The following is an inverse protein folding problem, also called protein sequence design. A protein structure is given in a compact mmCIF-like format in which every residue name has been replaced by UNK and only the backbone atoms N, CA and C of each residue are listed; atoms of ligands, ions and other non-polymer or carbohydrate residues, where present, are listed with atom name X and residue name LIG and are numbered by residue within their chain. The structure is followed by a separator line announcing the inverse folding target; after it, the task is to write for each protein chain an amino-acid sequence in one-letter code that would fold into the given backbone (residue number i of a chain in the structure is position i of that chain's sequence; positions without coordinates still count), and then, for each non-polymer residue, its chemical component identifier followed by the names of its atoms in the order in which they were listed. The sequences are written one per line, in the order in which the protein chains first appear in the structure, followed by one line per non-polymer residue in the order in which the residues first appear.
data_IF_146869270296
#
_entry.id   IF_146869270296
#
_cell.length_a   1.000
_cell.length_b   1.000
_cell.length_c   1.000
_cell.angle_alpha   90.00
_cell.angle_beta   90.00
_cell.angle_gamma   90.00
#
_symmetry.space_group_name_H-M   'P 1'
#
loop_
_entity.id
_entity.type
_entity.pdbx_description
1 polymer ?
2 non-polymer ?
3 non-polymer ?
4 non-polymer ?
5 water ?
#
# COMPACT_ATOMS: atom_id res chain seq x y z
N UNK A 18 19.48 11.49 -11.98
CA UNK A 18 20.00 10.12 -11.66
C UNK A 18 18.87 9.23 -11.13
N UNK A 19 18.00 9.74 -10.25
CA UNK A 19 16.78 9.02 -9.81
C UNK A 19 15.75 9.04 -10.97
N UNK A 20 15.98 8.19 -11.96
CA UNK A 20 15.15 8.07 -13.19
C UNK A 20 13.76 7.54 -12.81
N UNK A 21 13.69 6.67 -11.81
CA UNK A 21 12.43 6.00 -11.40
C UNK A 21 11.43 7.01 -10.82
N UNK A 22 11.87 7.94 -9.96
CA UNK A 22 10.95 8.99 -9.45
C UNK A 22 10.53 9.89 -10.62
N UNK A 23 11.43 10.17 -11.55
CA UNK A 23 11.11 10.98 -12.76
C UNK A 23 10.00 10.31 -13.58
N UNK A 24 9.92 8.98 -13.56
CA UNK A 24 8.81 8.22 -14.20
C UNK A 24 7.49 8.58 -13.54
N UNK A 25 7.42 8.59 -12.19
CA UNK A 25 6.20 8.98 -11.44
C UNK A 25 5.84 10.42 -11.83
N UNK A 26 6.80 11.33 -11.84
CA UNK A 26 6.53 12.74 -12.18
C UNK A 26 6.03 12.82 -13.63
N UNK A 27 6.60 12.03 -14.54
CA UNK A 27 6.16 12.02 -15.97
C UNK A 27 4.73 11.47 -16.05
N UNK A 28 4.36 10.50 -15.22
CA UNK A 28 2.97 9.99 -15.19
C UNK A 28 2.02 11.13 -14.79
N UNK A 29 2.35 11.87 -13.75
CA UNK A 29 1.52 13.02 -13.30
C UNK A 29 1.42 14.04 -14.44
N UNK A 30 2.55 14.38 -15.06
CA UNK A 30 2.59 15.33 -16.20
C UNK A 30 1.64 14.83 -17.31
N UNK A 31 1.68 13.54 -17.60
CA UNK A 31 0.89 12.93 -18.70
C UNK A 31 -0.60 13.04 -18.36
N UNK A 32 -0.96 12.74 -17.11
CA UNK A 32 -2.39 12.80 -16.67
C UNK A 32 -2.87 14.25 -16.77
N UNK A 33 -2.10 15.21 -16.27
CA UNK A 33 -2.55 16.63 -16.27
C UNK A 33 -2.75 17.11 -17.71
N UNK A 34 -1.90 16.66 -18.64
CA UNK A 34 -1.93 17.12 -20.06
C UNK A 34 -3.03 16.39 -20.84
N UNK A 35 -3.17 15.07 -20.66
CA UNK A 35 -3.93 14.18 -21.58
C UNK A 35 -5.15 13.55 -20.90
N UNK A 36 -5.26 13.65 -19.57
CA UNK A 36 -6.32 12.95 -18.81
C UNK A 36 -7.71 13.49 -19.13
N UNK A 37 -8.73 12.67 -18.90
CA UNK A 37 -10.15 13.05 -19.10
C UNK A 37 -10.67 13.66 -17.80
N UNK A 38 -11.36 14.80 -17.89
CA UNK A 38 -12.04 15.40 -16.71
C UNK A 38 -13.33 14.59 -16.48
N UNK A 39 -13.42 13.88 -15.36
CA UNK A 39 -14.61 13.07 -14.98
C UNK A 39 -14.93 13.33 -13.50
N UNK A 40 -16.20 13.57 -13.18
CA UNK A 40 -16.70 13.61 -11.78
C UNK A 40 -16.80 12.17 -11.29
N UNK A 41 -16.26 11.92 -10.10
CA UNK A 41 -16.22 10.54 -9.53
C UNK A 41 -17.51 10.26 -8.75
N UNK A 42 -17.54 9.14 -8.05
CA UNK A 42 -18.74 8.61 -7.34
C UNK A 42 -19.22 9.62 -6.29
N UNK A 43 -18.33 10.47 -5.78
CA UNK A 43 -18.65 11.49 -4.73
C UNK A 43 -19.10 12.79 -5.38
N UNK A 44 -18.97 12.92 -6.70
CA UNK A 44 -19.37 14.11 -7.47
C UNK A 44 -18.26 15.14 -7.64
N UNK A 45 -17.06 14.88 -7.11
CA UNK A 45 -15.90 15.83 -7.21
C UNK A 45 -15.14 15.56 -8.50
N UNK A 46 -14.53 16.60 -9.06
CA UNK A 46 -13.79 16.55 -10.33
C UNK A 46 -12.47 15.80 -10.17
N UNK A 47 -12.17 14.91 -11.11
CA UNK A 47 -10.84 14.26 -11.25
C UNK A 47 -10.35 14.42 -12.68
N UNK A 48 -9.04 14.25 -12.88
CA UNK A 48 -8.41 14.13 -14.22
C UNK A 48 -7.83 12.72 -14.27
N UNK A 49 -8.27 11.92 -15.24
CA UNK A 49 -8.09 10.45 -15.22
C UNK A 49 -7.43 9.94 -16.50
N UNK A 50 -6.48 9.02 -16.34
CA UNK A 50 -5.97 8.15 -17.43
C UNK A 50 -6.22 6.71 -16.96
N UNK A 51 -6.88 5.91 -17.78
CA UNK A 51 -7.11 4.47 -17.50
C UNK A 51 -5.99 3.65 -18.13
N UNK A 52 -5.23 2.91 -17.31
CA UNK A 52 -4.19 1.99 -17.77
C UNK A 52 -2.84 2.68 -17.86
N UNK A 53 -2.06 2.59 -16.78
CA UNK A 53 -0.67 3.11 -16.75
C UNK A 53 0.23 2.05 -16.11
N UNK A 54 1.50 2.02 -16.48
CA UNK A 54 2.48 1.00 -16.04
C UNK A 54 3.78 1.72 -15.73
N UNK A 55 4.42 1.41 -14.61
CA UNK A 55 5.76 1.94 -14.29
C UNK A 55 6.54 0.91 -13.47
N UNK A 56 7.85 0.93 -13.60
CA UNK A 56 8.72 -0.05 -12.88
C UNK A 56 9.70 0.74 -12.02
N UNK A 57 9.87 0.30 -10.78
CA UNK A 57 10.79 0.89 -9.77
C UNK A 57 11.79 -0.18 -9.35
N UNK A 58 13.08 0.13 -9.42
CA UNK A 58 14.13 -0.74 -8.85
C UNK A 58 13.98 -0.81 -7.33
N UNK A 59 14.02 -2.02 -6.79
CA UNK A 59 14.11 -2.27 -5.33
C UNK A 59 15.50 -2.79 -4.98
N UNK A 60 16.44 -2.81 -5.94
CA UNK A 60 17.74 -3.51 -5.74
C UNK A 60 18.54 -2.81 -4.65
N UNK A 61 19.30 -3.61 -3.89
CA UNK A 61 20.31 -3.09 -2.94
C UNK A 61 19.64 -2.16 -1.93
N UNK A 62 18.52 -2.58 -1.37
CA UNK A 62 17.85 -1.90 -0.24
C UNK A 62 16.94 -0.76 -0.63
N UNK A 63 16.84 -0.43 -1.92
CA UNK A 63 16.15 0.82 -2.37
C UNK A 63 14.63 0.67 -2.20
N UNK A 64 14.01 1.66 -1.56
CA UNK A 64 12.53 1.75 -1.42
C UNK A 64 12.10 3.02 -2.14
N UNK A 65 11.11 2.94 -3.05
CA UNK A 65 10.68 4.10 -3.82
C UNK A 65 9.76 5.04 -3.03
N UNK A 66 10.36 5.74 -2.07
CA UNK A 66 9.70 6.78 -1.24
C UNK A 66 10.02 8.14 -1.87
N UNK A 67 9.02 8.83 -2.40
CA UNK A 67 9.24 10.04 -3.23
C UNK A 67 10.06 11.05 -2.43
N UNK A 68 11.05 11.65 -3.10
CA UNK A 68 11.94 12.69 -2.50
C UNK A 68 11.40 14.08 -2.82
N UNK A 69 10.57 14.27 -3.85
CA UNK A 69 10.10 15.62 -4.26
C UNK A 69 8.95 16.11 -3.36
N UNK A 70 8.42 15.25 -2.48
CA UNK A 70 7.35 15.64 -1.52
C UNK A 70 7.29 14.59 -0.42
N UNK A 71 7.44 15.00 0.84
CA UNK A 71 7.53 14.05 1.97
C UNK A 71 6.34 13.08 1.92
N UNK A 72 6.65 11.79 1.99
CA UNK A 72 5.69 10.67 2.20
C UNK A 72 5.64 10.37 3.69
N UNK A 73 4.45 10.05 4.19
CA UNK A 73 4.18 9.76 5.62
C UNK A 73 4.69 8.37 5.97
N UNK A 74 6.01 8.25 6.06
CA UNK A 74 6.70 6.95 6.31
C UNK A 74 6.22 6.31 7.61
N UNK A 75 6.06 7.07 8.70
CA UNK A 75 5.50 6.54 9.95
C UNK A 75 4.17 5.83 9.65
N UNK A 76 3.30 6.48 8.86
CA UNK A 76 2.00 5.90 8.47
C UNK A 76 2.16 4.66 7.62
N UNK A 77 3.06 4.70 6.65
CA UNK A 77 3.33 3.53 5.76
C UNK A 77 3.67 2.31 6.63
N UNK A 78 4.65 2.47 7.52
CA UNK A 78 5.16 1.32 8.30
C UNK A 78 4.05 0.84 9.24
N UNK A 79 3.43 1.74 10.00
CA UNK A 79 2.43 1.32 11.01
C UNK A 79 1.24 0.67 10.30
N UNK A 80 0.80 1.24 9.17
CA UNK A 80 -0.34 0.64 8.40
C UNK A 80 0.05 -0.78 7.99
N UNK A 81 1.26 -0.97 7.46
CA UNK A 81 1.67 -2.29 6.94
C UNK A 81 1.78 -3.30 8.09
N UNK A 82 2.32 -2.93 9.27
CA UNK A 82 2.44 -3.87 10.40
C UNK A 82 1.03 -4.27 10.87
N UNK A 83 0.10 -3.32 10.82
CA UNK A 83 -1.31 -3.49 11.23
C UNK A 83 -2.00 -4.45 10.23
N UNK A 84 -1.78 -4.28 8.93
CA UNK A 84 -2.24 -5.24 7.90
C UNK A 84 -1.73 -6.64 8.25
N UNK A 85 -0.44 -6.75 8.54
CA UNK A 85 0.21 -8.08 8.73
C UNK A 85 -0.39 -8.75 9.98
N UNK A 86 -0.77 -7.97 10.99
CA UNK A 86 -1.43 -8.52 12.20
C UNK A 86 -2.82 -9.07 11.88
N UNK A 87 -3.35 -8.77 10.69
CA UNK A 87 -4.75 -9.12 10.33
C UNK A 87 -5.74 -8.22 11.03
N UNK A 88 -5.30 -7.02 11.42
CA UNK A 88 -6.08 -6.09 12.29
C UNK A 88 -7.01 -5.25 11.42
N UNK A 89 -8.24 -5.06 11.89
CA UNK A 89 -9.28 -4.24 11.21
C UNK A 89 -9.83 -3.16 12.13
N UNK A 90 -9.16 -2.92 13.26
CA UNK A 90 -9.56 -1.88 14.26
C UNK A 90 -8.77 -0.60 13.99
N UNK A 91 -9.41 0.43 13.44
CA UNK A 91 -8.77 1.74 13.16
C UNK A 91 -8.18 2.32 14.46
N UNK A 92 -8.78 2.02 15.61
CA UNK A 92 -8.32 2.59 16.91
C UNK A 92 -6.89 2.13 17.20
N UNK A 93 -6.52 0.90 16.84
CA UNK A 93 -5.16 0.37 17.06
C UNK A 93 -4.15 1.19 16.26
N UNK A 94 -4.49 1.57 15.04
CA UNK A 94 -3.60 2.38 14.18
C UNK A 94 -3.54 3.81 14.74
N UNK A 95 -4.69 4.37 15.14
CA UNK A 95 -4.82 5.74 15.69
C UNK A 95 -3.97 5.90 16.95
N UNK A 96 -3.90 4.86 17.78
CA UNK A 96 -3.15 4.86 19.07
C UNK A 96 -1.66 5.06 18.79
N UNK A 97 -1.19 4.69 17.59
CA UNK A 97 0.23 4.84 17.19
C UNK A 97 0.45 6.22 16.54
N UNK A 98 -0.58 7.07 16.51
CA UNK A 98 -0.54 8.43 15.94
C UNK A 98 -0.94 8.45 14.47
N UNK A 99 -1.39 7.32 13.92
CA UNK A 99 -1.66 7.21 12.46
C UNK A 99 -3.18 7.20 12.26
N UNK A 100 -3.72 8.33 11.80
CA UNK A 100 -5.17 8.61 11.80
C UNK A 100 -5.80 8.36 10.43
N UNK A 101 -5.07 7.73 9.49
CA UNK A 101 -5.47 7.70 8.05
C UNK A 101 -6.79 6.95 7.82
N UNK A 102 -7.16 6.01 8.69
CA UNK A 102 -8.41 5.21 8.54
C UNK A 102 -9.41 5.53 9.66
N UNK A 103 -9.21 6.64 10.37
CA UNK A 103 -10.12 7.02 11.49
C UNK A 103 -11.50 7.44 10.97
N UNK A 104 -11.56 8.23 9.91
CA UNK A 104 -12.84 8.73 9.32
C UNK A 104 -13.74 7.54 8.98
N UNK A 105 -13.18 6.46 8.45
CA UNK A 105 -13.94 5.29 7.94
C UNK A 105 -14.43 4.40 9.08
N UNK A 106 -13.93 4.59 10.31
CA UNK A 106 -14.33 3.80 11.49
C UNK A 106 -15.26 4.56 12.42
N UNK A 107 -15.54 5.83 12.11
CA UNK A 107 -16.33 6.76 12.98
C UNK A 107 -17.78 6.26 13.11
N UNK A 108 -18.43 6.58 14.22
CA UNK A 108 -19.85 6.22 14.50
C UNK A 108 -20.70 6.68 13.31
N UNK A 109 -20.49 7.92 12.85
CA UNK A 109 -21.27 8.56 11.75
C UNK A 109 -21.07 7.76 10.46
N UNK A 110 -19.82 7.51 10.08
CA UNK A 110 -19.47 6.83 8.81
C UNK A 110 -20.04 5.40 8.82
N UNK A 111 -19.91 4.68 9.93
CA UNK A 111 -20.45 3.30 10.09
C UNK A 111 -21.97 3.30 9.89
N UNK A 112 -22.66 4.24 10.53
CA UNK A 112 -24.15 4.33 10.48
C UNK A 112 -24.61 4.61 9.04
N UNK A 113 -23.91 5.51 8.35
CA UNK A 113 -24.23 5.94 6.96
C UNK A 113 -23.94 4.80 5.96
N UNK A 114 -23.11 3.83 6.35
CA UNK A 114 -22.74 2.66 5.52
C UNK A 114 -23.60 1.44 5.87
N UNK A 115 -24.60 1.63 6.73
CA UNK A 115 -25.51 0.56 7.19
C UNK A 115 -24.81 -0.45 8.08
N UNK A 116 -23.80 -0.02 8.85
CA UNK A 116 -23.06 -0.86 9.84
C UNK A 116 -23.40 -0.38 11.26
N UNK A 117 -24.67 -0.09 11.54
CA UNK A 117 -25.12 0.51 12.83
C UNK A 117 -24.76 -0.39 14.01
N UNK A 118 -24.66 -1.70 13.80
CA UNK A 118 -24.39 -2.71 14.86
C UNK A 118 -22.88 -2.82 15.16
N UNK A 119 -22.01 -2.23 14.33
CA UNK A 119 -20.53 -2.28 14.53
C UNK A 119 -20.10 -1.26 15.58
N UNK A 120 -19.05 -1.61 16.33
CA UNK A 120 -18.37 -0.70 17.29
C UNK A 120 -17.50 0.28 16.52
N UNK A 121 -17.34 1.49 17.05
CA UNK A 121 -16.47 2.55 16.47
C UNK A 121 -15.07 1.97 16.25
N UNK A 122 -14.48 2.22 15.08
CA UNK A 122 -13.14 1.72 14.71
C UNK A 122 -13.20 0.46 13.86
N UNK A 123 -14.35 -0.22 13.79
CA UNK A 123 -14.47 -1.53 13.07
C UNK A 123 -14.60 -1.23 11.57
N UNK A 124 -13.52 -1.45 10.80
CA UNK A 124 -13.47 -1.17 9.33
C UNK A 124 -14.03 -2.36 8.53
N UNK A 125 -14.43 -3.43 9.22
CA UNK A 125 -14.89 -4.67 8.57
C UNK A 125 -13.72 -5.46 8.01
N UNK A 126 -13.98 -6.49 7.18
CA UNK A 126 -12.94 -7.41 6.70
C UNK A 126 -12.07 -6.82 5.58
N UNK A 127 -11.28 -5.81 5.90
CA UNK A 127 -10.40 -5.11 4.91
C UNK A 127 -9.06 -5.85 4.79
N UNK A 128 -8.08 -5.20 4.16
CA UNK A 128 -6.80 -5.79 3.69
C UNK A 128 -6.27 -6.84 4.67
N UNK A 129 -5.95 -6.45 5.91
CA UNK A 129 -5.25 -7.33 6.86
C UNK A 129 -6.01 -8.62 7.06
N UNK A 130 -7.32 -8.51 7.21
CA UNK A 130 -8.22 -9.67 7.44
C UNK A 130 -8.17 -10.58 6.21
N UNK A 131 -8.23 -10.00 5.01
CA UNK A 131 -8.17 -10.82 3.77
C UNK A 131 -6.78 -11.46 3.64
N UNK A 132 -5.70 -10.75 3.97
CA UNK A 132 -4.33 -11.30 3.82
C UNK A 132 -4.14 -12.52 4.73
N UNK A 133 -4.64 -12.48 5.96
CA UNK A 133 -4.31 -13.51 6.98
C UNK A 133 -5.46 -14.50 7.20
N UNK A 134 -6.70 -14.15 6.86
CA UNK A 134 -7.92 -14.93 7.24
C UNK A 134 -8.90 -15.01 6.06
N UNK A 135 -8.36 -15.11 4.85
CA UNK A 135 -9.13 -15.14 3.60
C UNK A 135 -10.21 -16.23 3.66
N UNK A 136 -11.48 -15.83 3.55
CA UNK A 136 -12.63 -16.76 3.48
C UNK A 136 -13.27 -17.02 4.84
N UNK A 137 -12.65 -16.58 5.94
CA UNK A 137 -13.23 -16.69 7.30
C UNK A 137 -14.45 -15.78 7.42
N UNK A 138 -15.45 -16.19 8.21
CA UNK A 138 -16.67 -15.38 8.45
C UNK A 138 -16.31 -14.22 9.38
N UNK A 139 -16.48 -12.98 8.91
CA UNK A 139 -16.23 -11.77 9.73
C UNK A 139 -17.32 -11.66 10.80
N UNK A 140 -16.90 -11.51 12.06
CA UNK A 140 -17.77 -11.40 13.26
C UNK A 140 -17.27 -10.26 14.14
N UNK A 141 -16.74 -9.20 13.52
CA UNK A 141 -16.31 -7.98 14.23
C UNK A 141 -14.83 -7.97 14.53
N UNK A 142 -14.29 -6.79 14.80
CA UNK A 142 -12.84 -6.53 14.94
C UNK A 142 -12.28 -7.16 16.22
N UNK A 143 -13.12 -7.41 17.23
CA UNK A 143 -12.68 -7.84 18.58
C UNK A 143 -12.54 -9.37 18.63
N UNK A 144 -13.07 -10.07 17.63
CA UNK A 144 -12.98 -11.55 17.51
C UNK A 144 -11.53 -11.97 17.24
N UNK A 145 -11.08 -13.07 17.86
CA UNK A 145 -9.76 -13.69 17.61
C UNK A 145 -9.92 -14.66 16.43
N UNK A 146 -9.27 -14.35 15.29
CA UNK A 146 -9.40 -15.12 14.02
C UNK A 146 -8.19 -16.05 13.82
N UNK A 147 -7.33 -16.21 14.82
CA UNK A 147 -6.09 -17.04 14.73
C UNK A 147 -6.45 -18.41 14.11
N UNK A 148 -5.78 -18.77 13.01
CA UNK A 148 -5.91 -20.07 12.28
C UNK A 148 -7.31 -20.24 11.66
N UNK A 149 -8.08 -19.15 11.48
CA UNK A 149 -9.33 -19.17 10.69
C UNK A 149 -9.03 -18.66 9.27
N UNK A 150 -9.63 -19.30 8.27
CA UNK A 150 -9.47 -18.94 6.85
C UNK A 150 -8.08 -19.25 6.32
N UNK A 151 -7.81 -18.78 5.11
CA UNK A 151 -6.56 -19.05 4.35
C UNK A 151 -5.59 -17.90 4.64
N UNK A 152 -4.40 -18.25 5.13
CA UNK A 152 -3.33 -17.26 5.41
C UNK A 152 -2.55 -17.06 4.12
N UNK A 153 -3.04 -16.16 3.25
CA UNK A 153 -2.40 -15.92 1.95
C UNK A 153 -0.94 -15.51 2.14
N UNK A 154 -0.67 -14.67 3.16
CA UNK A 154 0.70 -14.13 3.33
C UNK A 154 1.66 -15.27 3.67
N UNK A 155 1.28 -16.16 4.58
CA UNK A 155 2.09 -17.36 4.94
C UNK A 155 2.23 -18.25 3.69
N UNK A 156 1.16 -18.40 2.93
CA UNK A 156 1.15 -19.29 1.74
C UNK A 156 2.12 -18.75 0.69
N UNK A 157 2.13 -17.44 0.46
CA UNK A 157 3.04 -16.79 -0.54
C UNK A 157 4.51 -17.00 -0.11
N UNK A 158 4.76 -16.85 1.20
CA UNK A 158 6.14 -17.05 1.75
C UNK A 158 6.54 -18.53 1.53
N UNK A 159 5.64 -19.47 1.77
CA UNK A 159 5.92 -20.92 1.54
C UNK A 159 6.21 -21.16 0.05
N UNK A 160 5.47 -20.52 -0.86
CA UNK A 160 5.75 -20.67 -2.31
C UNK A 160 7.11 -20.09 -2.65
N UNK A 161 7.41 -18.90 -2.17
CA UNK A 161 8.71 -18.23 -2.49
C UNK A 161 9.86 -19.15 -2.02
N UNK A 162 9.74 -19.72 -0.83
CA UNK A 162 10.82 -20.55 -0.25
C UNK A 162 10.96 -21.87 -1.00
N UNK A 163 9.84 -22.53 -1.30
CA UNK A 163 9.86 -23.95 -1.76
C UNK A 163 9.73 -24.04 -3.29
N UNK A 164 9.04 -23.09 -3.91
CA UNK A 164 8.72 -23.12 -5.36
C UNK A 164 8.87 -21.71 -5.93
N UNK A 165 10.09 -21.14 -5.87
CA UNK A 165 10.33 -19.75 -6.26
C UNK A 165 9.89 -19.41 -7.69
N UNK A 166 9.81 -20.40 -8.59
CA UNK A 166 9.45 -20.16 -10.01
C UNK A 166 7.94 -20.16 -10.21
N UNK A 167 7.16 -20.34 -9.15
CA UNK A 167 5.68 -20.45 -9.25
C UNK A 167 5.08 -19.23 -9.98
N UNK A 168 4.12 -19.49 -10.85
CA UNK A 168 3.33 -18.44 -11.55
C UNK A 168 2.06 -18.12 -10.75
N UNK A 169 1.93 -18.63 -9.52
CA UNK A 169 0.67 -18.58 -8.73
C UNK A 169 0.91 -17.84 -7.40
N UNK A 170 1.92 -16.98 -7.32
CA UNK A 170 2.28 -16.29 -6.03
C UNK A 170 1.50 -14.97 -5.98
N UNK A 171 0.27 -15.03 -5.50
CA UNK A 171 -0.70 -13.90 -5.54
C UNK A 171 -1.18 -13.59 -4.12
N UNK A 172 -1.13 -12.30 -3.77
CA UNK A 172 -1.71 -11.77 -2.51
C UNK A 172 -2.88 -10.87 -2.92
N UNK A 173 -4.10 -11.22 -2.57
CA UNK A 173 -5.30 -10.47 -3.01
C UNK A 173 -6.14 -10.00 -1.82
N UNK A 174 -6.69 -8.80 -1.90
CA UNK A 174 -7.72 -8.30 -0.96
C UNK A 174 -9.09 -8.25 -1.63
N UNK A 175 -9.18 -8.62 -2.91
CA UNK A 175 -10.43 -8.46 -3.70
C UNK A 175 -11.33 -9.65 -3.44
N UNK A 176 -11.92 -9.69 -2.24
CA UNK A 176 -12.86 -10.74 -1.79
C UNK A 176 -14.27 -10.24 -2.11
N UNK A 177 -14.83 -10.67 -3.24
CA UNK A 177 -16.11 -10.11 -3.77
C UNK A 177 -17.22 -10.34 -2.74
N UNK A 178 -17.26 -11.51 -2.12
CA UNK A 178 -18.28 -11.87 -1.11
C UNK A 178 -18.23 -10.88 0.06
N UNK A 179 -17.04 -10.37 0.41
CA UNK A 179 -16.85 -9.51 1.60
C UNK A 179 -16.91 -8.02 1.25
N UNK A 180 -16.93 -7.64 -0.03
CA UNK A 180 -16.86 -6.20 -0.41
C UNK A 180 -17.95 -5.40 0.31
N UNK A 181 -19.17 -5.95 0.39
CA UNK A 181 -20.34 -5.25 0.99
C UNK A 181 -20.13 -5.00 2.50
N UNK A 182 -19.23 -5.74 3.15
CA UNK A 182 -18.96 -5.62 4.61
C UNK A 182 -17.83 -4.62 4.87
N UNK A 183 -17.06 -4.26 3.85
CA UNK A 183 -15.84 -3.43 4.01
C UNK A 183 -16.23 -1.95 4.13
N UNK A 184 -15.55 -1.22 5.01
CA UNK A 184 -15.62 0.26 5.09
C UNK A 184 -15.38 0.82 3.68
N UNK A 185 -14.39 0.27 2.97
CA UNK A 185 -13.99 0.70 1.60
C UNK A 185 -13.54 -0.53 0.81
N UNK A 186 -13.92 -0.67 -0.48
CA UNK A 186 -13.37 -1.73 -1.32
C UNK A 186 -11.89 -1.46 -1.61
N UNK A 187 -11.03 -2.50 -1.62
CA UNK A 187 -9.59 -2.28 -1.72
C UNK A 187 -9.22 -1.57 -3.03
N UNK A 188 -8.29 -0.62 -2.98
CA UNK A 188 -7.75 0.11 -4.17
C UNK A 188 -6.49 -0.60 -4.66
N UNK A 189 -5.59 -0.93 -3.73
CA UNK A 189 -4.48 -1.87 -4.02
C UNK A 189 -5.08 -3.27 -3.93
N UNK A 190 -5.35 -3.87 -5.09
CA UNK A 190 -6.33 -4.96 -5.34
C UNK A 190 -5.67 -6.35 -5.26
N UNK A 191 -4.56 -6.54 -5.96
CA UNK A 191 -3.73 -7.76 -5.77
C UNK A 191 -2.28 -7.44 -6.12
N UNK A 192 -1.39 -8.28 -5.60
CA UNK A 192 0.05 -8.20 -5.86
C UNK A 192 0.50 -9.60 -6.26
N UNK A 193 1.28 -9.69 -7.31
CA UNK A 193 1.92 -10.97 -7.71
C UNK A 193 3.42 -10.86 -7.44
N UNK A 194 3.98 -11.92 -6.88
CA UNK A 194 5.43 -11.99 -6.61
C UNK A 194 6.08 -13.00 -7.57
N UNK A 195 7.35 -12.80 -7.80
CA UNK A 195 8.16 -13.73 -8.62
C UNK A 195 9.60 -13.68 -8.15
N UNK A 196 10.30 -14.81 -8.25
CA UNK A 196 11.75 -14.92 -7.92
C UNK A 196 12.50 -15.20 -9.20
N UNK A 197 13.54 -14.40 -9.46
CA UNK A 197 14.52 -14.63 -10.54
C UNK A 197 15.92 -14.36 -9.97
N UNK A 198 16.82 -15.33 -10.13
CA UNK A 198 18.26 -15.17 -9.79
C UNK A 198 18.37 -14.74 -8.33
N UNK A 199 17.55 -15.35 -7.46
CA UNK A 199 17.51 -15.06 -6.01
C UNK A 199 17.07 -13.64 -5.70
N UNK A 200 16.39 -12.97 -6.65
CA UNK A 200 15.80 -11.62 -6.47
C UNK A 200 14.27 -11.72 -6.48
N UNK A 201 13.64 -11.22 -5.43
CA UNK A 201 12.16 -11.16 -5.31
C UNK A 201 11.67 -9.85 -5.93
N UNK A 202 10.74 -9.98 -6.90
CA UNK A 202 10.04 -8.84 -7.53
C UNK A 202 8.55 -8.91 -7.22
N UNK A 203 7.86 -7.79 -7.43
CA UNK A 203 6.44 -7.62 -7.12
C UNK A 203 5.79 -6.85 -8.26
N UNK A 204 4.65 -7.33 -8.73
CA UNK A 204 3.76 -6.56 -9.62
C UNK A 204 2.48 -6.25 -8.86
N UNK A 205 2.24 -4.95 -8.62
CA UNK A 205 1.06 -4.46 -7.86
C UNK A 205 -0.01 -3.99 -8.84
N UNK A 206 -1.19 -4.59 -8.78
CA UNK A 206 -2.35 -4.14 -9.58
C UNK A 206 -3.21 -3.23 -8.70
N UNK A 207 -3.21 -1.95 -9.03
CA UNK A 207 -3.96 -0.91 -8.28
C UNK A 207 -5.09 -0.43 -9.19
N UNK A 208 -6.32 -0.82 -8.87
CA UNK A 208 -7.50 -0.50 -9.71
C UNK A 208 -7.74 1.01 -9.73
N UNK A 209 -7.27 1.71 -8.71
CA UNK A 209 -7.60 3.14 -8.48
C UNK A 209 -6.44 3.79 -7.73
N UNK A 210 -5.81 4.79 -8.32
CA UNK A 210 -4.65 5.44 -7.69
C UNK A 210 -4.79 6.95 -7.73
N UNK A 211 -4.96 7.58 -6.56
CA UNK A 211 -4.84 9.04 -6.39
C UNK A 211 -3.36 9.40 -6.48
N UNK A 212 -2.93 10.04 -7.56
CA UNK A 212 -1.49 10.30 -7.80
C UNK A 212 -0.95 11.28 -6.76
N UNK A 213 -1.83 12.10 -6.18
CA UNK A 213 -1.40 13.12 -5.19
C UNK A 213 -0.98 12.48 -3.89
N UNK A 214 -1.94 11.90 -3.16
CA UNK A 214 -1.71 11.37 -1.78
C UNK A 214 -1.50 9.85 -1.80
N UNK A 215 -2.41 9.12 -2.44
CA UNK A 215 -2.48 7.65 -2.31
C UNK A 215 -1.27 6.95 -2.90
N UNK A 216 -1.00 7.21 -4.18
CA UNK A 216 -0.03 6.39 -4.95
C UNK A 216 1.36 6.46 -4.31
N UNK A 217 1.91 7.65 -3.93
CA UNK A 217 3.22 7.66 -3.28
C UNK A 217 3.26 6.80 -2.00
N UNK A 218 2.20 6.86 -1.22
CA UNK A 218 2.08 6.05 0.02
C UNK A 218 2.07 4.57 -0.34
N UNK A 219 1.25 4.20 -1.34
CA UNK A 219 1.08 2.79 -1.74
C UNK A 219 2.39 2.24 -2.34
N UNK A 220 3.14 3.03 -3.11
CA UNK A 220 4.44 2.58 -3.67
C UNK A 220 5.41 2.30 -2.52
N UNK A 221 5.49 3.19 -1.53
CA UNK A 221 6.37 3.00 -0.36
C UNK A 221 5.97 1.71 0.36
N UNK A 222 4.66 1.50 0.52
CA UNK A 222 4.10 0.34 1.26
C UNK A 222 4.49 -0.98 0.58
N UNK A 223 4.22 -1.13 -0.71
CA UNK A 223 4.52 -2.41 -1.41
C UNK A 223 6.03 -2.57 -1.63
N UNK A 224 6.77 -1.47 -1.80
CA UNK A 224 8.24 -1.55 -1.81
C UNK A 224 8.74 -2.12 -0.50
N UNK A 225 8.24 -1.60 0.61
CA UNK A 225 8.67 -2.06 1.95
C UNK A 225 8.26 -3.53 2.14
N UNK A 226 7.02 -3.88 1.80
CA UNK A 226 6.53 -5.27 1.97
C UNK A 226 7.43 -6.24 1.20
N UNK A 227 7.79 -5.89 -0.03
CA UNK A 227 8.65 -6.75 -0.88
C UNK A 227 10.00 -6.94 -0.17
N UNK A 228 10.57 -5.88 0.39
CA UNK A 228 11.83 -5.98 1.16
C UNK A 228 11.66 -6.88 2.38
N UNK A 229 10.54 -6.75 3.09
CA UNK A 229 10.27 -7.56 4.31
C UNK A 229 10.15 -9.04 3.94
N UNK A 230 9.40 -9.36 2.88
CA UNK A 230 9.23 -10.77 2.45
C UNK A 230 10.60 -11.32 1.99
N UNK A 231 11.35 -10.53 1.23
CA UNK A 231 12.70 -10.95 0.75
C UNK A 231 13.57 -11.26 1.97
N UNK A 232 13.50 -10.43 3.01
CA UNK A 232 14.32 -10.59 4.24
C UNK A 232 14.01 -11.95 4.86
N UNK A 233 12.73 -12.24 5.06
CA UNK A 233 12.21 -13.49 5.70
C UNK A 233 12.65 -14.70 4.85
N UNK A 234 12.73 -14.54 3.53
CA UNK A 234 13.01 -15.65 2.58
C UNK A 234 14.51 -15.73 2.24
N UNK A 235 15.34 -14.87 2.83
CA UNK A 235 16.80 -14.84 2.57
C UNK A 235 17.12 -14.53 1.13
N UNK A 236 16.27 -13.73 0.47
CA UNK A 236 16.45 -13.32 -0.94
C UNK A 236 16.91 -11.87 -1.04
N UNK A 237 17.47 -11.54 -2.19
CA UNK A 237 17.68 -10.15 -2.64
C UNK A 237 16.35 -9.65 -3.21
N UNK A 238 16.30 -8.38 -3.56
CA UNK A 238 15.11 -7.74 -4.18
C UNK A 238 15.42 -7.37 -5.63
N UNK A 239 14.39 -7.35 -6.46
CA UNK A 239 14.46 -6.96 -7.87
C UNK A 239 13.75 -5.66 -8.11
N UNK A 240 12.54 -5.71 -8.66
CA UNK A 240 11.77 -4.52 -9.08
C UNK A 240 10.32 -4.63 -8.59
N UNK A 241 9.69 -3.46 -8.49
CA UNK A 241 8.24 -3.31 -8.27
C UNK A 241 7.64 -2.77 -9.57
N UNK A 242 6.77 -3.55 -10.21
CA UNK A 242 5.94 -3.04 -11.32
C UNK A 242 4.65 -2.50 -10.72
N UNK A 243 4.31 -1.27 -11.07
CA UNK A 243 3.07 -0.60 -10.63
C UNK A 243 2.11 -0.50 -11.80
N UNK A 244 1.00 -1.23 -11.71
CA UNK A 244 -0.06 -1.23 -12.74
C UNK A 244 -1.24 -0.46 -12.17
N UNK A 245 -1.65 0.59 -12.88
CA UNK A 245 -2.81 1.44 -12.49
C UNK A 245 -3.98 1.18 -13.44
N UNK A 246 -5.16 1.01 -12.86
CA UNK A 246 -6.44 1.18 -13.57
C UNK A 246 -6.74 2.65 -13.75
N UNK A 247 -7.58 3.23 -12.89
CA UNK A 247 -7.84 4.69 -12.95
C UNK A 247 -6.71 5.44 -12.23
N UNK A 248 -5.72 5.91 -13.00
CA UNK A 248 -4.68 6.82 -12.50
C UNK A 248 -5.26 8.23 -12.54
N UNK A 249 -5.50 8.86 -11.39
CA UNK A 249 -6.23 10.15 -11.38
C UNK A 249 -5.60 11.16 -10.43
N UNK A 250 -5.85 12.42 -10.75
CA UNK A 250 -5.52 13.61 -9.91
C UNK A 250 -6.85 14.27 -9.56
N UNK A 251 -7.09 14.56 -8.29
CA UNK A 251 -8.24 15.37 -7.85
C UNK A 251 -8.00 16.81 -8.31
N UNK A 252 -9.04 17.46 -8.82
CA UNK A 252 -8.96 18.83 -9.39
C UNK A 252 -8.37 19.79 -8.35
N UNK A 253 -8.61 19.55 -7.04
CA UNK A 253 -8.17 20.44 -5.93
C UNK A 253 -6.72 20.13 -5.51
N UNK A 254 -6.04 19.20 -6.19
CA UNK A 254 -4.59 18.88 -5.95
C UNK A 254 -3.71 19.37 -7.12
N UNK A 255 -4.31 19.90 -8.19
CA UNK A 255 -3.58 20.22 -9.45
C UNK A 255 -2.46 21.24 -9.17
N UNK A 256 -2.76 22.34 -8.47
CA UNK A 256 -1.77 23.41 -8.19
C UNK A 256 -0.60 22.83 -7.38
N UNK A 257 -0.90 22.02 -6.37
CA UNK A 257 0.10 21.36 -5.49
C UNK A 257 1.00 20.44 -6.34
N UNK A 258 0.41 19.64 -7.22
CA UNK A 258 1.21 18.73 -8.08
C UNK A 258 2.05 19.52 -9.09
N UNK A 259 1.53 20.65 -9.61
CA UNK A 259 2.31 21.51 -10.53
C UNK A 259 3.53 22.08 -9.77
N UNK A 260 3.38 22.41 -8.49
CA UNK A 260 4.52 22.84 -7.63
C UNK A 260 5.54 21.69 -7.56
N UNK A 261 5.06 20.48 -7.28
CA UNK A 261 5.94 19.29 -7.12
C UNK A 261 6.70 19.01 -8.41
N UNK A 262 6.05 19.19 -9.56
CA UNK A 262 6.63 18.84 -10.88
C UNK A 262 7.80 19.75 -11.24
N UNK A 263 8.00 20.85 -10.51
CA UNK A 263 9.13 21.79 -10.73
C UNK A 263 10.39 21.25 -10.03
N UNK A 264 10.26 20.22 -9.18
CA UNK A 264 11.35 19.72 -8.30
C UNK A 264 12.11 18.58 -8.98
N UNK A 265 13.44 18.56 -8.85
CA UNK A 265 14.29 17.48 -9.40
C UNK A 265 14.46 16.40 -8.32
N UNK A 266 14.15 15.12 -8.62
CA UNK A 266 14.28 14.08 -7.60
C UNK A 266 15.71 13.88 -7.07
N UNK A 267 15.78 13.49 -5.80
CA UNK A 267 17.02 13.02 -5.12
C UNK A 267 17.04 11.49 -5.18
N UNK A 268 18.17 10.88 -4.88
CA UNK A 268 18.30 9.41 -4.76
C UNK A 268 17.25 8.91 -3.76
N UNK A 269 16.52 7.85 -4.09
CA UNK A 269 15.61 7.16 -3.14
C UNK A 269 16.38 6.66 -1.92
N UNK A 270 15.71 6.56 -0.76
CA UNK A 270 16.32 6.01 0.43
C UNK A 270 16.45 4.49 0.35
N UNK A 271 17.17 3.89 1.30
CA UNK A 271 17.31 2.44 1.44
C UNK A 271 16.73 2.02 2.78
N UNK A 272 16.38 0.75 2.89
CA UNK A 272 15.85 0.17 4.16
C UNK A 272 16.82 -0.90 4.62
N UNK A 273 17.00 -1.02 5.92
CA UNK A 273 17.68 -2.19 6.52
C UNK A 273 16.88 -2.63 7.75
N UNK A 274 16.97 -3.91 8.07
CA UNK A 274 16.25 -4.53 9.19
C UNK A 274 17.24 -4.86 10.30
N UNK A 275 16.82 -4.60 11.54
CA UNK A 275 17.60 -4.87 12.80
C UNK A 275 17.09 -6.16 13.43
N UNK A 276 18.01 -6.95 14.00
CA UNK A 276 17.69 -8.04 14.93
C UNK A 276 17.44 -9.35 14.22
N UNK A 277 16.98 -10.35 14.97
CA UNK A 277 16.69 -11.72 14.47
C UNK A 277 15.21 -11.76 14.08
N UNK A 278 14.92 -11.56 12.80
CA UNK A 278 13.53 -11.56 12.25
C UNK A 278 13.35 -12.81 11.39
N UNK A 279 12.72 -13.83 11.96
CA UNK A 279 12.61 -15.19 11.37
C UNK A 279 11.35 -15.29 10.50
N UNK A 280 10.26 -14.63 10.89
CA UNK A 280 8.97 -14.73 10.17
C UNK A 280 8.40 -13.34 9.90
N UNK A 281 7.44 -13.28 9.00
CA UNK A 281 6.77 -12.03 8.56
C UNK A 281 6.05 -11.37 9.74
N UNK A 282 5.76 -12.12 10.80
CA UNK A 282 5.03 -11.63 12.00
C UNK A 282 5.99 -11.04 13.05
N UNK A 283 7.30 -11.04 12.79
CA UNK A 283 8.33 -10.67 13.80
C UNK A 283 8.87 -9.26 13.57
N UNK A 284 8.35 -8.51 12.60
CA UNK A 284 8.79 -7.12 12.37
C UNK A 284 8.11 -6.21 13.39
N UNK A 285 8.85 -5.19 13.82
CA UNK A 285 8.36 -4.09 14.68
C UNK A 285 8.72 -2.78 14.00
N UNK A 286 8.13 -1.68 14.47
CA UNK A 286 8.47 -0.34 13.95
C UNK A 286 9.99 -0.12 14.12
N UNK A 287 10.52 -0.54 15.27
CA UNK A 287 11.94 -0.31 15.65
C UNK A 287 12.88 -1.15 14.77
N UNK A 288 12.41 -2.28 14.24
CA UNK A 288 13.25 -3.22 13.45
C UNK A 288 13.49 -2.66 12.03
N UNK A 289 12.73 -1.64 11.62
CA UNK A 289 12.77 -1.10 10.23
C UNK A 289 13.49 0.24 10.25
N UNK A 290 14.66 0.30 9.59
CA UNK A 290 15.54 1.49 9.53
C UNK A 290 15.49 2.07 8.12
N UNK A 291 14.99 3.29 7.98
CA UNK A 291 15.02 4.05 6.70
C UNK A 291 16.28 4.90 6.68
N UNK A 292 17.13 4.69 5.68
CA UNK A 292 18.44 5.36 5.55
C UNK A 292 18.37 6.42 4.46
N UNK A 293 18.80 7.65 4.78
CA UNK A 293 19.05 8.72 3.78
C UNK A 293 17.74 9.09 3.07
N UNK A 294 16.67 9.32 3.84
CA UNK A 294 15.41 9.90 3.34
C UNK A 294 15.29 11.33 3.90
N UNK A 295 15.70 12.30 3.10
CA UNK A 295 15.61 13.75 3.45
C UNK A 295 14.82 14.43 2.34
N UNK A 296 13.48 14.25 2.31
CA UNK A 296 12.67 14.77 1.21
C UNK A 296 12.55 16.30 1.21
N UNK A 297 12.10 16.85 0.09
CA UNK A 297 11.77 18.29 -0.04
C UNK A 297 10.48 18.57 0.72
N UNK A 298 10.15 19.83 1.05
CA UNK A 298 8.98 20.13 1.89
C UNK A 298 7.69 19.42 1.43
N UNK A 299 6.91 18.91 2.40
CA UNK A 299 5.56 18.34 2.16
C UNK A 299 4.69 19.39 1.45
N UNK A 300 3.84 18.94 0.53
CA UNK A 300 2.85 19.82 -0.16
C UNK A 300 1.46 19.38 0.28
N UNK A 301 0.72 20.29 0.90
CA UNK A 301 -0.63 20.00 1.47
C UNK A 301 -1.59 19.67 0.32
N UNK A 302 -2.21 18.49 0.40
CA UNK A 302 -3.26 18.00 -0.51
C UNK A 302 -4.39 17.42 0.35
N UNK A 303 -5.46 18.19 0.54
CA UNK A 303 -6.57 17.90 1.48
C UNK A 303 -7.55 16.89 0.88
N UNK A 304 -8.57 16.50 1.64
CA UNK A 304 -9.68 15.60 1.19
C UNK A 304 -10.77 15.55 2.26
X LIG B 1 -6.82 5.77 -2.47
X LIG B 1 -5.54 5.53 -2.92
X LIG B 1 -4.79 4.74 -2.08
X LIG B 1 -5.16 4.20 -0.87
X LIG B 1 -6.49 4.51 -0.46
X LIG B 1 -7.26 5.29 -1.26
X LIG B 1 -5.11 5.96 -3.98
X LIG B 1 -4.36 3.49 -0.24
X LIG B 1 -7.69 6.64 -3.29
X LIG B 1 -7.99 6.19 -4.71
X LIG B 1 -9.30 6.91 -4.95
X LIG B 1 -10.02 6.69 -3.62
X LIG B 1 -9.10 8.31 -5.18
X LIG B 1 -8.95 6.70 -2.63
X LIG B 1 -10.78 5.40 -3.51
X LIG B 1 -12.05 5.56 -4.21
X LIG B 1 -12.59 4.38 -5.19
X LIG B 1 -11.51 4.09 -6.20
X LIG B 1 -12.96 3.21 -4.34
X LIG B 1 -13.80 5.05 -5.81
X LIG C 1 -9.79 8.61 0.09
X LIG C 1 -9.40 9.31 -1.01
X LIG C 1 -10.36 9.87 -1.78
X LIG C 1 -8.10 9.47 -1.37
X LIG C 1 -7.09 8.93 -0.66
X LIG C 1 -5.81 9.09 -1.05
X LIG C 1 -7.42 8.15 0.54
X LIG C 1 -6.47 7.59 1.32
X LIG C 1 -6.88 6.90 2.42
X LIG C 1 -8.24 6.78 2.72
X LIG C 1 -9.21 7.34 1.98
X LIG C 1 -8.86 8.03 0.89
X LIG C 1 -5.88 6.24 3.33
X LIG C 1 -4.49 6.49 2.94
X LIG C 1 -3.81 5.43 2.19
X LIG C 1 -2.36 9.88 4.21
X LIG C 1 -1.70 8.82 3.61
X LIG C 1 -2.41 7.71 3.18
X LIG C 1 -3.80 7.64 3.34
X LIG C 1 -4.46 8.70 3.95
X LIG C 1 -3.75 9.82 4.37
X LIG C 1 -1.61 11.08 4.69
X LIG C 1 -0.69 11.54 4.06
X LIG C 1 -2.06 11.55 5.87
X LIG C 1 -1.74 12.80 6.51
X LIG C 1 -1.54 12.59 7.98
X LIG C 1 -0.67 13.27 8.57
X LIG C 1 -2.26 11.74 8.58
X LIG C 1 -2.97 13.67 6.27
X LIG C 1 -2.67 15.15 6.05
X LIG C 1 -3.49 15.73 4.90
X LIG C 1 -4.66 15.32 4.69
X LIG C 1 -2.95 16.62 4.21
X LIG D 1 -8.91 -12.97 -1.46
X LIG D 1 -9.40 -12.86 -0.05
X LIG D 1 -9.93 -12.69 -2.39
X LIG D 1 -10.14 -14.36 0.65
X LIG E 1 9.77 -6.72 -12.43
X LIG E 1 8.52 -6.54 -11.60
X LIG E 1 9.88 -8.04 -12.95
X LIG E 1 7.01 -6.66 -12.57
X LIG F 1 3.19 13.54 7.60
X LIG F 1 4.28 13.39 6.59
X LIG F 1 3.73 13.67 8.90
X LIG F 1 3.76 13.74 4.88
X LIG G 1 11.74 4.48 10.72
X LIG G 1 12.82 5.39 10.22
X LIG G 1 11.61 3.31 9.94
X LIG G 1 14.51 4.80 10.47
X LIG H 1 -20.95 0.72 2.31
X LIG H 1 -20.89 2.10 1.74
X LIG H 1 -21.27 -0.20 1.30
X LIG H 1 -20.42 3.33 3.00
#
# INVERSE_FOLDING_TARGET
MKSSGAHGNVMGDAGVLKNEDESKYLDQVRYILKNGERIDDRTGVGTISVFGMHSVYSLRNGVVPVLTTKRVYWKGVVEELLWFIRGDTNAKHLSEKGVRIWDANGSRQFLDQCGFSDRSEGDLGPIYGFQWRHCGAEYRGMDTDYTNQGIDQLSEIIDLIKNEPHSRRIILSAWNVKDLKLMALPPCHTLAQFAVRNGELSCQLYQRSGDMGLGVPFNLASYGLLTHMIAHVCGLKTGHLCHVLGDAHVYMNHVDALQEQLKRQPRQFPTVRFIGNIKTIDDFTYESIVLENYQPMPAIKMAMAV
UMP N1 C2 N3 C4 C5 C6 O2 O4 C1' C2' C3' C4' O3' O4' C5' O5' P OP1 OP2 OP3
MTX N1 C2 NA2 N3 C4 NA4 C4A N5 C6 C7 N8 C8A C9 N10 CM C11 C12 C13 C14 C15 C16 C O N CA CT O1 O2 CB CG CD OE1 OE2
BME C1 C2 O1 S2
BME C1 C2 O1 S2
BME C1 C2 O1 S2
BME C1 C2 O1 S2
BME C1 C2 O1 S2
#
